data_IF_809262560980
#
_entry.id   IF_809262560980
#
_cell.length_a   1.000
_cell.length_b   1.000
_cell.length_c   1.000
_cell.angle_alpha   90.00
_cell.angle_beta   90.00
_cell.angle_gamma   90.00
#
_symmetry.space_group_name_H-M   'P 1'
#
loop_
_entity.id
_entity.type
_entity.pdbx_description
1 polymer ?
#
# COMPACT_ATOMS: atom_id res chain seq x y z
N UNK A 1 -4.50 -4.64 11.30
CA UNK A 1 -4.59 -3.36 11.99
C UNK A 1 -5.25 -2.79 12.59
N UNK A 2 -5.80 -1.69 11.76
CA UNK A 2 -7.21 -0.74 12.37
C UNK A 2 -8.42 -1.14 12.74
N UNK A 3 -8.59 -2.85 12.28
CA UNK A 3 -9.68 -3.57 12.88
C UNK A 3 -9.64 -4.06 14.35
N UNK A 4 -8.13 -4.16 14.52
CA UNK A 4 -7.91 -5.10 15.80
C UNK A 4 -7.21 -3.86 17.12
N UNK A 5 -7.24 -2.65 16.73
CA UNK A 5 -7.01 -1.50 17.27
C UNK A 5 -7.10 -0.28 16.35
N UNK A 6 -8.33 0.58 17.09
CA UNK A 6 -8.57 1.76 15.95
C UNK A 6 -8.06 3.16 16.70
N UNK A 7 -7.32 2.88 17.45
CA UNK A 7 -6.48 4.16 17.78
C UNK A 7 -4.81 3.90 17.22
N UNK A 8 -4.78 2.87 16.72
CA UNK A 8 -2.87 2.73 15.64
C UNK A 8 -2.91 4.21 14.90
N UNK A 9 -2.42 5.01 14.74
CA UNK A 9 -1.95 5.62 13.71
C UNK A 9 -1.31 4.63 12.58
N UNK A 10 -2.41 4.83 11.76
CA UNK A 10 -1.58 3.55 10.34
C UNK A 10 -1.87 4.52 9.01
N UNK A 11 -0.17 4.03 8.44
CA UNK A 11 -0.29 4.87 7.20
C UNK A 11 0.50 3.92 6.10
N UNK A 12 -0.12 3.84 5.02
CA UNK A 12 -0.12 2.50 4.17
C UNK A 12 0.90 3.66 3.12
N UNK A 13 2.31 3.48 2.49
CA UNK A 13 2.98 3.77 1.53
C UNK A 13 2.89 2.94 -0.12
N UNK A 14 2.08 3.66 -0.85
CA UNK A 14 1.82 2.51 -2.16
C UNK A 14 2.32 3.49 -3.59
N UNK A 15 2.97 3.65 -4.13
CA UNK A 15 3.08 4.44 -5.49
C UNK A 15 1.90 4.02 -6.22
N UNK A 16 0.86 2.82 -7.01
CA UNK A 16 0.00 2.23 -7.49
C UNK A 16 -0.94 2.72 -6.77
N UNK A 17 -2.22 4.05 -8.11
CA UNK A 17 -3.30 4.36 -7.83
C UNK A 17 -4.30 2.95 -7.11
N UNK A 18 -4.26 2.33 -7.37
CA UNK A 18 -4.97 0.63 -7.43
C UNK A 18 -4.10 -0.35 -7.20
N UNK A 19 -4.66 -1.56 -6.52
CA UNK A 19 -4.23 -2.98 -6.46
C UNK A 19 -4.52 -3.63 -8.08
N UNK A 20 -3.74 -3.88 -8.46
CA UNK A 20 -3.96 -5.22 -9.46
C UNK A 20 -3.67 -6.40 -9.25
N UNK A 21 -4.80 -7.47 -8.96
CA UNK A 21 -4.79 -8.66 -8.43
C UNK A 21 -4.05 -9.49 -9.32
N UNK A 22 -2.70 -9.74 -9.27
CA UNK A 22 -2.44 -11.34 -9.83
C UNK A 22 -3.47 -12.61 -9.95
N UNK A 23 -4.33 -12.92 -9.11
CA UNK A 23 -5.09 -13.91 -8.74
C UNK A 23 -6.15 -13.77 -10.08
N UNK A 24 -6.08 -15.16 -10.98
CA UNK A 24 -7.34 -14.86 -12.13
C UNK A 24 -6.43 -13.54 -13.47
N UNK A 25 -5.35 -13.48 -13.48
CA UNK A 25 -5.01 -12.57 -13.98
C UNK A 25 -4.46 -13.16 -15.59
N UNK A 26 -4.25 -15.09 -15.22
CA UNK A 26 -5.04 -15.88 -16.86
C UNK A 26 -6.14 -15.35 -17.55
N UNK A 27 -6.74 -15.43 -16.59
CA UNK A 27 -8.87 -15.06 -17.24
C UNK A 27 -8.96 -13.60 -17.76
N UNK A 28 -8.34 -12.83 -17.73
CA UNK A 28 -7.88 -11.92 -18.66
C UNK A 28 -6.81 -11.74 -19.76
N UNK A 29 -6.12 -12.39 -19.61
CA UNK A 29 -5.16 -12.51 -20.68
C UNK A 29 -6.06 -13.46 -22.07
N UNK A 30 -6.65 -14.61 -21.47
CA UNK A 30 -7.47 -15.06 -21.85
C UNK A 30 -8.64 -14.70 -22.61
N UNK A 31 -9.05 -13.47 -22.45
CA UNK A 31 -9.93 -12.51 -22.56
C UNK A 31 -11.62 -13.18 -22.00
N UNK A 32 -11.59 -13.95 -21.14
CA UNK A 32 -12.92 -14.52 -20.08
C UNK A 32 -13.07 -13.44 -19.04
N UNK A 33 -12.17 -12.35 -18.92
CA UNK A 33 -12.46 -11.37 -17.77
C UNK A 33 -11.86 -10.20 -17.95
N UNK A 34 -12.68 -9.30 -17.73
CA UNK A 34 -12.21 -7.64 -17.71
C UNK A 34 -11.18 -7.19 -17.02
N UNK A 35 -10.25 -6.36 -17.32
CA UNK A 35 -9.34 -6.06 -16.53
C UNK A 35 -9.47 -5.21 -14.72
N UNK A 36 -11.08 -4.56 -15.33
CA UNK A 36 -11.78 -4.02 -14.08
C UNK A 36 -11.75 -4.78 -13.06
N UNK A 37 -11.83 -6.17 -13.24
CA UNK A 37 -12.56 -6.97 -12.20
C UNK A 37 -10.98 -7.64 -11.37
N UNK A 38 -10.18 -7.56 -11.64
CA UNK A 38 -9.23 -7.18 -11.38
C UNK A 38 -8.64 -6.08 -10.70
N UNK A 39 -9.15 -4.91 -10.71
CA UNK A 39 -8.30 -3.82 -10.57
C UNK A 39 -9.33 -3.09 -8.88
N UNK A 40 -8.49 -3.03 -7.86
CA UNK A 40 -9.25 -2.76 -6.58
C UNK A 40 -8.57 -1.17 -5.79
N UNK A 41 -9.82 -0.48 -6.08
CA UNK A 41 -9.36 0.79 -5.52
C UNK A 41 -8.90 0.66 -3.74
N UNK A 42 -8.26 1.55 -3.19
CA UNK A 42 -7.95 1.91 -2.02
C UNK A 42 -8.87 2.72 -1.36
N UNK A 43 -9.72 3.64 -1.70
CA UNK A 43 -10.64 4.04 -1.41
C UNK A 43 -11.63 3.61 0.35
N UNK A 44 -11.61 2.31 0.09
CA UNK A 44 -12.23 1.74 1.35
C UNK A 44 -11.41 1.41 2.07
N UNK A 45 -9.91 2.39 2.34
CA UNK A 45 -9.07 2.01 3.58
C UNK A 45 -9.77 3.38 4.61
N UNK A 46 -10.93 4.29 4.62
CA UNK A 46 -10.98 4.73 5.78
C UNK A 46 -9.66 5.41 6.48
N UNK A 47 -9.90 5.26 7.54
CA UNK A 47 -8.78 6.59 8.40
C UNK A 47 -7.47 5.66 8.46
N UNK A 48 -7.37 5.31 7.22
CA UNK A 48 -5.72 5.03 7.33
C UNK A 48 -5.05 5.76 6.41
N UNK A 49 -4.28 6.55 6.59
CA UNK A 49 -3.29 7.58 5.97
C UNK A 49 -2.49 6.77 4.57
N UNK A 50 -3.26 7.43 3.31
CA UNK A 50 -2.47 7.04 2.38
C UNK A 50 -1.33 7.87 1.48
N UNK A 51 0.08 7.17 1.32
CA UNK A 51 0.95 7.67 0.28
C UNK A 51 0.92 7.51 -0.39
N UNK A 52 0.66 8.05 -1.62
CA UNK A 52 1.42 7.17 -3.11
C UNK A 52 2.50 7.71 -3.64
N UNK A 53 3.35 7.40 -2.80
CA UNK A 53 5.08 7.37 -3.02
C UNK A 53 5.83 5.98 -3.03
N UNK A 54 6.71 6.30 -3.94
CA UNK A 54 7.74 5.07 -3.24
C UNK A 54 8.30 4.88 -2.23
N UNK A 55 8.38 3.83 -1.52
CA UNK A 55 9.47 3.83 -0.58
C UNK A 55 10.93 3.33 -0.93
N UNK A 56 11.91 4.16 -1.04
CA UNK A 56 13.14 3.95 -1.11
C UNK A 56 14.26 3.17 -0.52
N UNK A 57 14.18 3.29 0.97
CA UNK A 57 15.36 2.89 1.78
C UNK A 57 14.18 2.81 3.66
N UNK A 58 14.36 2.14 4.24
CA UNK A 58 14.69 2.13 5.74
C UNK A 58 15.99 2.25 6.42
N UNK A 59 15.73 3.25 7.33
CA UNK A 59 16.41 3.23 8.24
C UNK A 59 16.24 2.71 9.50
N UNK A 60 16.61 1.45 10.24
CA UNK A 60 16.38 1.08 10.96
C UNK A 60 16.87 1.00 12.09
N UNK A 61 17.71 2.36 12.55
CA UNK A 61 18.32 2.81 13.57
C UNK A 61 17.57 3.89 14.54
N UNK A 62 17.32 4.98 12.98
CA UNK A 62 16.24 5.81 13.29
C UNK A 62 14.52 5.40 13.20
N UNK A 63 14.29 4.56 12.76
CA UNK A 63 13.19 4.21 12.67
C UNK A 63 12.17 4.87 11.77
N UNK A 64 12.88 4.90 10.35
CA UNK A 64 12.23 5.92 9.69
C UNK A 64 12.41 5.03 8.04
N UNK A 65 11.02 5.49 7.34
CA UNK A 65 11.43 5.20 5.94
C UNK A 65 11.31 6.04 5.40
N UNK A 66 12.60 6.06 4.03
CA UNK A 66 12.51 7.07 2.90
C UNK A 66 12.05 7.04 1.69
N UNK A 67 11.05 7.87 1.11
CA UNK A 67 10.53 8.06 -0.04
C UNK A 67 11.52 8.44 -1.01
N UNK A 68 10.94 8.05 -2.24
CA UNK A 68 11.46 8.46 -3.33
C UNK A 68 11.71 10.28 -3.42
N UNK A 69 11.07 10.86 -3.35
CA UNK A 69 11.44 12.70 -2.90
C UNK A 69 11.83 12.95 -1.95
N UNK A 70 12.88 11.87 -1.08
CA UNK A 70 13.50 12.06 0.35
C UNK A 70 12.98 12.32 1.23
N UNK A 71 11.21 12.48 1.82
CA UNK A 71 10.87 12.51 2.56
C UNK A 71 11.11 11.68 3.83
N UNK A 72 11.07 11.48 4.94
CA UNK A 72 11.12 10.48 5.80
C UNK A 72 9.82 10.82 6.68
N UNK A 73 9.60 9.28 6.88
CA UNK A 73 8.18 8.91 7.76
C UNK A 73 8.84 8.02 8.39
N UNK A 74 8.66 8.37 10.20
CA UNK A 74 8.86 7.82 11.31
C UNK A 74 7.72 6.83 11.27
N UNK A 75 8.28 5.81 12.29
CA UNK A 75 7.59 4.70 12.44
C UNK A 75 7.88 4.35 13.61
N UNK A 76 6.50 3.69 14.84
CA UNK A 76 6.89 2.73 15.55
C UNK A 76 6.73 1.17 15.70
N UNK A 77 6.29 1.10 14.60
CA UNK A 77 6.30 -0.57 14.10
C UNK A 77 6.28 -0.34 12.52
N UNK A 78 6.99 -0.97 11.86
CA UNK A 78 7.52 -1.09 10.23
C UNK A 78 6.76 -2.72 9.80
N UNK A 79 5.85 -2.87 8.93
CA UNK A 79 5.17 -4.14 7.88
C UNK A 79 5.96 -3.94 6.62
N UNK A 80 6.44 -4.98 5.89
CA UNK A 80 6.99 -4.70 4.95
C UNK A 80 6.12 -6.13 4.13
N UNK A 81 5.54 -5.92 3.09
CA UNK A 81 4.61 -6.85 2.28
C UNK A 81 4.72 -6.34 0.76
#
# INVERSE_FOLDING_TARGET
LKRLDRDLAVTLIEPEPAYLACPFSNAVIAGLRGIEAQTFSYDQFGDIALIRKRAVAVDAGRRRVRLEDGTEIGYARLVLA
#
